data_IF_149612647915
#
_entry.id   IF_149612647915
#
_cell.length_a   1.000
_cell.length_b   1.000
_cell.length_c   1.000
_cell.angle_alpha   90.00
_cell.angle_beta   90.00
_cell.angle_gamma   90.00
#
_symmetry.space_group_name_H-M   'P 1'
#
loop_
_entity.id
_entity.type
_entity.pdbx_description
1 polymer ?
#
# COMPACT_ATOMS: atom_id res chain seq x y z
N UNK A 1 -3.99 11.83 -10.35
CA UNK A 1 -4.92 11.05 -8.88
C UNK A 1 -6.31 12.08 -9.40
N UNK A 2 -6.24 13.59 -10.09
CA UNK A 2 -7.72 14.10 -10.36
C UNK A 2 -9.09 13.03 -11.00
N UNK A 3 -8.49 12.47 -11.99
CA UNK A 3 -9.21 11.83 -12.70
C UNK A 3 -9.88 10.58 -12.24
N UNK A 4 -9.13 9.76 -11.40
CA UNK A 4 -10.00 8.31 -10.13
C UNK A 4 -10.55 8.81 -9.22
N UNK A 5 -10.15 10.53 -8.64
CA UNK A 5 -11.45 10.86 -7.59
C UNK A 5 -12.66 11.56 -8.16
N UNK A 6 -12.46 11.94 -9.48
CA UNK A 6 -13.76 12.56 -10.01
C UNK A 6 -14.39 11.39 -10.69
N UNK A 7 -14.06 9.85 -11.21
CA UNK A 7 -14.44 9.09 -11.26
C UNK A 7 -15.35 8.52 -10.28
N UNK A 8 -14.63 8.95 -8.98
CA UNK A 8 -15.09 8.26 -7.90
C UNK A 8 -16.34 8.95 -7.17
N UNK A 9 -16.19 10.17 -7.31
CA UNK A 9 -17.21 11.43 -7.36
C UNK A 9 -18.91 10.86 -8.01
N UNK A 10 -18.64 10.63 -9.63
CA UNK A 10 -19.66 10.39 -10.17
C UNK A 10 -20.43 9.51 -10.07
N UNK A 11 -19.97 8.10 -9.15
CA UNK A 11 -20.18 6.98 -8.92
C UNK A 11 -20.51 6.72 -7.67
N UNK A 12 -20.81 7.75 -6.28
CA UNK A 12 -20.92 8.16 -5.19
C UNK A 12 -21.95 7.57 -4.79
N UNK A 13 -23.36 7.92 -5.72
CA UNK A 13 -24.76 7.44 -5.61
C UNK A 13 -24.65 5.82 -5.50
N UNK A 14 -24.06 5.11 -6.39
CA UNK A 14 -24.41 3.64 -7.02
C UNK A 14 -23.07 2.89 -5.51
N UNK A 15 -22.00 3.55 -5.43
CA UNK A 15 -20.87 2.65 -4.23
C UNK A 15 -20.12 3.77 -3.46
N UNK A 16 -21.31 4.38 -2.61
CA UNK A 16 -20.82 5.43 -1.44
C UNK A 16 -19.66 5.09 -0.69
N UNK A 17 -19.33 3.97 -0.26
CA UNK A 17 -18.43 3.59 0.45
C UNK A 17 -17.27 3.11 -0.35
N UNK A 18 -16.92 1.90 -1.90
CA UNK A 18 -16.31 2.53 -2.28
C UNK A 18 -15.43 3.65 -3.04
N UNK A 19 -16.40 4.97 -3.14
CA UNK A 19 -16.06 5.95 -3.49
C UNK A 19 -15.46 7.00 -2.69
N UNK A 20 -15.67 6.90 -1.10
CA UNK A 20 -15.21 7.02 0.00
C UNK A 20 -14.07 6.75 0.35
N UNK A 21 -13.37 5.16 0.22
CA UNK A 21 -12.04 5.11 0.26
C UNK A 21 -10.93 5.22 -1.02
N UNK A 22 -11.81 5.64 -2.18
CA UNK A 22 -10.74 6.35 -2.78
C UNK A 22 -10.56 7.59 -3.27
N UNK A 23 -11.50 7.99 -2.45
CA UNK A 23 -11.08 9.56 -2.41
C UNK A 23 -10.05 9.59 -0.91
N UNK A 24 -10.22 9.13 0.02
CA UNK A 24 -9.62 9.41 1.19
C UNK A 24 -8.08 8.32 1.21
N UNK A 25 -7.96 7.07 0.78
CA UNK A 25 -7.04 6.18 0.82
C UNK A 25 -6.25 5.46 -0.37
N UNK A 26 -6.78 6.26 -1.36
CA UNK A 26 -5.57 5.83 -2.32
C UNK A 26 -4.40 7.34 -2.61
N UNK A 27 -3.04 6.08 -2.62
CA UNK A 27 -1.52 6.91 -2.71
C UNK A 27 -1.23 6.41 -4.08
N UNK A 28 -1.68 7.45 -5.03
CA UNK A 28 -1.00 6.99 -6.43
C UNK A 28 -1.43 5.82 -6.99
N UNK A 29 -0.46 4.43 -7.14
CA UNK A 29 -1.09 3.36 -7.39
C UNK A 29 -2.12 2.35 -6.42
N UNK A 30 -1.80 2.80 -5.16
CA UNK A 30 -2.16 1.72 -4.15
C UNK A 30 -3.30 2.38 -3.36
N UNK A 31 -4.09 1.47 -3.19
CA UNK A 31 -5.29 1.97 -2.67
C UNK A 31 -5.13 0.57 -1.29
N UNK A 32 -5.42 1.73 0.03
CA UNK A 32 -5.00 0.46 1.14
C UNK A 32 -6.13 1.26 2.29
N UNK A 33 -6.54 -0.13 2.85
CA UNK A 33 -7.90 -0.10 3.40
C UNK A 33 -7.90 -1.11 4.52
N UNK A 34 -8.53 -0.68 5.53
CA UNK A 34 -8.55 -1.82 6.99
C UNK A 34 -10.21 -1.44 7.48
N UNK A 35 -10.68 -2.97 7.73
CA UNK A 35 -12.00 -2.85 7.79
C UNK A 35 -11.97 -4.18 8.89
N UNK A 36 -13.45 -3.67 10.10
CA UNK A 36 -13.75 -4.46 10.92
C UNK A 36 -13.31 -6.50 10.96
N UNK A 37 -14.05 -6.54 9.93
CA UNK A 37 -14.44 -8.22 9.66
C UNK A 37 -13.93 -9.04 7.85
N UNK A 38 -13.75 -10.07 7.62
CA UNK A 38 -13.73 -10.71 6.57
C UNK A 38 -14.76 -10.63 5.76
N UNK A 39 -16.22 -10.61 6.10
CA UNK A 39 -17.27 -10.22 5.15
C UNK A 39 -17.36 -9.00 4.44
N UNK A 40 -16.86 -7.62 5.36
CA UNK A 40 -16.77 -6.33 5.02
C UNK A 40 -15.36 -6.29 4.32
N UNK A 41 -14.48 -7.01 4.63
CA UNK A 41 -13.17 -7.30 3.81
C UNK A 41 -13.50 -7.43 2.19
N UNK A 42 -14.23 -8.71 1.66
CA UNK A 42 -15.04 -8.82 0.97
C UNK A 42 -15.99 -8.40 -0.06
N UNK A 43 -17.13 -7.78 0.67
CA UNK A 43 -17.86 -7.11 0.15
C UNK A 43 -16.66 -5.72 -0.51
N UNK A 44 -15.92 -4.90 0.38
CA UNK A 44 -15.13 -3.81 -0.25
C UNK A 44 -14.64 -4.17 -1.60
N UNK A 45 -13.93 -5.33 -1.26
CA UNK A 45 -12.95 -5.50 -2.86
C UNK A 45 -13.82 -5.70 -3.70
N UNK A 46 -15.01 -6.46 -3.73
CA UNK A 46 -16.03 -6.72 -4.87
C UNK A 46 -16.25 -4.96 -4.97
N UNK A 47 -16.56 -4.03 -4.68
CA UNK A 47 -17.58 -2.76 -4.92
C UNK A 47 -16.48 -2.04 -5.41
N UNK A 48 -15.14 -2.21 -4.74
CA UNK A 48 -14.09 -1.75 -5.50
C UNK A 48 -13.63 -2.03 -6.49
N UNK A 49 -13.61 -3.05 -6.72
CA UNK A 49 -13.32 -3.27 -8.21
C UNK A 49 -14.33 -3.30 -9.41
N UNK A 50 -15.73 -3.18 -8.87
CA UNK A 50 -16.71 -2.51 -9.61
C UNK A 50 -17.05 -0.87 -10.08
N UNK A 51 -16.68 -0.81 -9.15
CA UNK A 51 -16.47 1.27 -9.26
C UNK A 51 -15.33 1.42 -10.40
N UNK A 52 -14.39 0.99 -9.45
CA UNK A 52 -12.87 1.31 -11.00
C UNK A 52 -12.75 0.25 -11.86
N UNK A 53 -13.40 -0.34 -12.22
CA UNK A 53 -13.51 -1.42 -13.59
C UNK A 53 -14.82 -0.79 -14.61
N UNK A 54 -15.83 0.03 -13.73
CA UNK A 54 -16.43 1.19 -14.44
C UNK A 54 -16.06 2.51 -15.52
N UNK A 55 -14.65 2.76 -14.67
CA UNK A 55 -13.78 3.67 -15.26
C UNK A 55 -12.75 3.52 -16.05
N UNK A 56 -12.44 2.00 -16.23
CA UNK A 56 -11.72 1.36 -17.13
C UNK A 56 -10.13 0.91 -16.42
N UNK A 57 -10.51 1.43 -14.64
CA UNK A 57 -9.26 1.11 -13.77
C UNK A 57 -9.24 -0.12 -13.62
N UNK A 58 -8.60 -1.02 -13.85
CA UNK A 58 -8.38 -2.88 -13.19
C UNK A 58 -7.64 -2.82 -11.95
N UNK A 59 -8.21 -2.79 -10.85
CA UNK A 59 -7.35 -3.08 -9.66
C UNK A 59 -6.63 -4.45 -9.67
N UNK A 60 -5.46 -4.76 -8.95
CA UNK A 60 -4.70 -5.48 -9.33
C UNK A 60 -3.72 -6.23 -8.04
N UNK A 61 -3.41 -7.49 -7.84
CA UNK A 61 -2.56 -7.70 -6.37
C UNK A 61 -3.14 -7.15 -5.43
N UNK A 62 -4.38 -7.78 -5.62
CA UNK A 62 -4.81 -7.92 -3.76
C UNK A 62 -4.42 -8.70 -2.74
N UNK A 63 -3.76 -7.74 -2.22
CA UNK A 63 -3.50 -8.75 -0.69
C UNK A 63 -4.17 -8.07 0.69
N UNK A 64 -4.01 -9.18 2.09
CA UNK A 64 -4.77 -9.09 2.85
C UNK A 64 -4.14 -9.82 4.12
N UNK A 65 -4.03 -9.60 5.66
CA UNK A 65 -3.62 -10.54 6.77
C UNK A 65 -4.09 -11.71 6.54
N UNK A 66 -5.69 -11.86 6.35
CA UNK A 66 -6.69 -12.53 6.24
C UNK A 66 -6.22 -13.42 4.88
N UNK A 67 -5.92 -14.63 4.96
CA UNK A 67 -5.90 -15.56 3.24
C UNK A 67 -7.75 -15.88 3.15
N UNK A 68 -8.19 -16.04 3.91
CA UNK A 68 -9.65 -16.26 3.57
C UNK A 68 -10.71 -15.26 2.59
N UNK A 69 -10.41 -13.74 3.08
CA UNK A 69 -10.39 -12.76 2.25
C UNK A 69 -10.86 -12.46 0.87
N UNK A 70 -9.44 -13.42 0.25
CA UNK A 70 -8.62 -13.51 -0.80
C UNK A 70 -9.13 -14.89 -1.60
N UNK A 71 -10.14 -15.70 -0.95
CA UNK A 71 -10.85 -16.81 -1.67
C UNK A 71 -11.54 -16.79 -2.45
N UNK A 72 -12.03 -15.68 -3.00
CA UNK A 72 -13.02 -15.08 -4.13
C UNK A 72 -12.36 -14.74 -5.43
N UNK A 73 -11.04 -14.34 -5.10
CA UNK A 73 -10.38 -13.67 -6.01
C UNK A 73 -9.43 -14.25 -7.05
N UNK A 74 -9.73 -14.43 -8.33
CA UNK A 74 -8.43 -15.00 -9.12
C UNK A 74 -7.42 -15.03 -8.34
N UNK A 75 -6.28 -15.65 -8.98
CA UNK A 75 -5.11 -16.31 -8.30
C UNK A 75 -3.98 -14.75 -9.14
N UNK A 76 -4.43 -15.14 -10.32
CA UNK A 76 -3.59 -13.56 -11.10
C UNK A 76 -3.67 -12.56 -10.96
N UNK A 77 -4.98 -11.86 -9.90
CA UNK A 77 -5.05 -10.85 -9.42
C UNK A 77 -4.77 -10.35 -8.22
N UNK A 78 -4.31 -11.66 -7.01
CA UNK A 78 -3.58 -11.69 -6.34
C UNK A 78 -2.25 -11.61 -5.80
N UNK A 79 -1.61 -10.45 -5.45
CA UNK A 79 -0.21 -9.82 -5.19
C UNK A 79 0.66 -11.52 -5.10
N UNK A 80 1.59 -11.31 -6.02
CA UNK A 80 2.67 -12.61 -5.86
C UNK A 80 2.81 -12.82 -4.71
N UNK A 81 3.44 -14.34 -3.91
CA UNK A 81 4.20 -14.16 -2.87
C UNK A 81 5.90 -14.28 -3.31
N UNK A 82 6.09 -13.42 -4.07
CA UNK A 82 7.80 -13.90 -4.82
C UNK A 82 8.55 -13.88 -3.66
N UNK A 83 8.14 -13.80 -1.96
CA UNK A 83 9.34 -13.73 -0.99
C UNK A 83 7.65 -14.16 0.65
N UNK A 84 7.01 -14.93 0.41
CA UNK A 84 6.42 -15.55 1.70
C UNK A 84 5.71 -14.40 2.13
N UNK A 85 6.29 -13.37 3.11
CA UNK A 85 5.53 -12.53 3.78
C UNK A 85 5.34 -11.15 3.64
N UNK A 86 6.01 -10.37 2.98
CA UNK A 86 6.39 -9.07 3.01
C UNK A 86 5.92 -8.84 1.41
N UNK A 87 4.90 -7.71 1.29
CA UNK A 87 4.65 -6.86 0.27
C UNK A 87 5.31 -5.83 0.26
N UNK A 88 5.70 -5.14 -0.78
CA UNK A 88 6.03 -3.86 -0.77
C UNK A 88 4.86 -2.54 -1.12
N UNK A 89 4.51 -1.69 -0.13
CA UNK A 89 3.54 -0.79 -0.13
C UNK A 89 4.27 -0.06 0.21
N UNK A 90 3.89 1.34 -0.25
CA UNK A 90 4.26 2.70 0.07
C UNK A 90 5.75 2.76 0.86
N UNK A 91 6.84 2.05 -0.04
CA UNK A 91 8.29 2.03 0.36
C UNK A 91 8.45 1.28 1.80
N UNK A 92 7.77 0.63 1.90
CA UNK A 92 7.50 -0.51 3.41
C UNK A 92 7.40 -1.59 3.21
N UNK A 93 7.36 -2.73 4.12
CA UNK A 93 7.71 -3.90 3.81
C UNK A 93 6.48 -4.79 4.98
N UNK A 94 4.97 -4.54 4.21
CA UNK A 94 3.68 -5.36 5.05
C UNK A 94 4.27 -6.65 4.98
N UNK A 95 4.80 -6.91 6.73
CA UNK A 95 3.87 -8.88 7.15
C UNK A 95 2.58 -8.94 7.57
N UNK A 96 2.13 -9.67 6.48
CA UNK A 96 0.45 -10.00 6.49
C UNK A 96 0.68 -11.00 7.76
N UNK A 97 1.00 -11.78 8.21
CA UNK A 97 0.75 -12.74 9.26
C UNK A 97 0.42 -11.84 10.43
N UNK A 98 1.36 -11.37 10.67
CA UNK A 98 1.62 -10.52 11.65
C UNK A 98 0.53 -9.23 12.01
N UNK A 99 0.21 -8.79 10.60
CA UNK A 99 -0.03 -7.48 10.52
C UNK A 99 0.79 -6.17 10.68
N UNK A 100 2.05 -5.97 10.42
CA UNK A 100 3.36 -5.56 10.56
C UNK A 100 3.57 -4.50 9.56
N UNK A 101 3.88 -3.13 9.68
CA UNK A 101 4.71 -2.85 9.04
C UNK A 101 6.29 -2.79 9.02
N UNK A 102 7.32 -3.05 8.62
CA UNK A 102 8.75 -3.37 8.68
C UNK A 102 9.32 -2.48 7.46
N UNK A 103 10.24 -2.68 7.86
CA UNK A 103 11.63 -1.70 6.46
C UNK A 103 12.55 -2.60 6.85
N UNK A 104 13.74 -2.88 5.87
CA UNK A 104 14.86 -3.40 5.48
C UNK A 104 15.76 -1.70 5.91
N UNK A 105 16.69 -1.96 7.22
CA UNK A 105 17.30 -1.11 7.19
C UNK A 105 18.50 -1.21 6.50
N UNK A 106 19.38 -0.29 5.65
CA UNK A 106 20.41 -0.36 4.97
C UNK A 106 21.96 -0.52 5.70
N UNK A 107 21.90 -1.97 6.03
CA UNK A 107 23.38 -1.99 6.33
C UNK A 107 24.48 -1.16 5.84
N UNK A 108 25.15 -0.40 6.40
CA UNK A 108 26.37 0.31 5.46
C UNK A 108 27.72 -0.06 5.96
N UNK A 109 28.03 -1.02 4.79
CA UNK A 109 28.98 -2.15 5.35
C UNK A 109 30.69 -1.40 5.05
N UNK A 110 30.68 -0.29 4.79
CA UNK A 110 31.79 0.40 5.10
C UNK A 110 31.56 1.65 5.84
N UNK A 111 31.98 1.78 7.21
CA UNK A 111 32.02 3.01 8.59
C UNK A 111 33.29 4.02 7.36
N UNK A 112 34.31 3.13 7.01
CA UNK A 112 35.61 3.90 6.63
C UNK A 112 35.37 4.64 5.26
N UNK A 113 34.40 4.99 4.60
CA UNK A 113 34.20 5.73 3.58
C UNK A 113 32.98 6.47 3.79
N UNK A 114 32.53 6.84 5.13
CA UNK A 114 31.13 7.61 5.27
C UNK A 114 31.88 9.34 5.39
N UNK A 115 30.52 9.62 3.99
CA UNK A 115 30.60 11.03 3.31
C UNK A 115 29.50 11.62 4.11
N UNK A 116 29.03 12.96 4.32
CA UNK A 116 27.79 13.98 4.49
C UNK A 116 26.73 12.84 3.43
N UNK A 117 27.71 13.14 1.85
CA UNK A 117 26.68 12.77 1.04
C UNK A 117 26.02 11.50 0.84
N UNK A 118 26.98 10.53 1.47
CA UNK A 118 26.67 8.67 1.29
C UNK A 118 25.74 8.64 2.82
N UNK A 119 25.75 9.70 3.49
CA UNK A 119 24.78 9.26 4.94
C UNK A 119 23.41 10.04 4.33
N UNK A 120 23.28 10.83 3.41
CA UNK A 120 21.91 11.68 2.92
C UNK A 120 21.26 10.45 1.67
N UNK A 121 22.06 10.08 1.20
CA UNK A 121 22.01 8.90 -0.05
C UNK A 121 21.54 7.90 1.09
N UNK A 122 21.61 7.82 1.20
CA UNK A 122 21.24 6.27 2.10
C UNK A 122 20.12 6.14 3.23
N UNK A 123 20.16 7.17 3.44
CA UNK A 123 18.98 8.09 4.35
C UNK A 123 17.54 8.49 3.37
N UNK A 124 17.75 8.81 2.34
CA UNK A 124 17.01 8.99 1.12
C UNK A 124 16.03 7.54 0.28
N UNK A 125 17.31 6.45 0.41
CA UNK A 125 16.96 5.35 -0.02
C UNK A 125 15.42 4.70 0.70
N UNK A 126 15.40 5.48 2.03
CA UNK A 126 14.14 4.62 2.76
C UNK A 126 12.95 5.72 2.90
N UNK A 127 12.15 5.55 1.36
CA UNK A 127 10.99 6.16 1.16
C UNK A 127 9.67 5.96 2.18
N UNK A 128 9.78 6.51 2.53
CA UNK A 128 8.31 7.02 3.89
C UNK A 128 7.64 8.02 3.55
N UNK A 129 6.38 7.81 2.40
CA UNK A 129 5.72 8.58 2.58
C UNK A 129 4.38 9.00 3.15
N UNK A 130 4.08 7.62 4.55
CA UNK A 130 3.29 8.00 5.06
C UNK A 130 4.55 8.19 6.97
N UNK A 131 5.67 8.76 7.03
CA UNK A 131 6.29 9.16 7.91
C UNK A 131 6.58 8.44 8.93
N UNK A 132 6.28 6.98 9.20
CA UNK A 132 6.38 5.84 10.02
C UNK A 132 8.28 5.77 10.68
N UNK A 133 8.83 6.44 9.16
CA UNK A 133 10.22 6.07 9.67
C UNK A 133 11.08 7.50 9.89
N UNK A 134 10.24 8.46 10.05
CA UNK A 134 10.61 10.36 9.98
C UNK A 134 11.49 10.53 11.11
N UNK A 135 10.95 10.30 12.31
CA UNK A 135 11.76 10.25 13.65
C UNK A 135 13.20 9.74 13.84
N UNK A 136 13.48 8.45 12.72
CA UNK A 136 14.76 8.01 12.86
C UNK A 136 15.80 8.72 11.62
N UNK A 137 15.43 9.09 10.71
CA UNK A 137 15.76 9.07 9.18
C UNK A 137 15.89 11.16 9.27
N UNK A 138 15.49 11.71 9.86
CA UNK A 138 15.36 13.06 10.17
C UNK A 138 16.68 13.50 11.09
N UNK A 139 17.45 12.89 11.67
CA UNK A 139 18.61 13.06 11.98
C UNK A 139 19.49 12.68 11.49
N UNK A 140 19.70 12.33 10.07
CA UNK A 140 20.84 11.89 9.13
C UNK A 140 20.33 13.15 7.88
N UNK A 141 19.44 13.45 7.85
CA UNK A 141 19.04 14.58 7.35
C UNK A 141 19.45 16.28 7.48
N UNK A 142 19.47 16.58 8.74
CA UNK A 142 20.07 16.92 9.69
C UNK A 142 21.70 17.69 9.70
#
# INVERSE_FOLDING_TARGET
MAVIRHHAELKKEVHPEAAQIVENNIYVDDVLLSVENQEAARRMIKDLNNLMESGGFKLAKWASNDSSVLSDIAVDKRATTDNREILRTLGLHWNRERDEFTFVALITENEKNCTKRKLISDASKLYDPLGFLTPFVVRAKI
#
